data_IF_503405303788
#
_entry.id   IF_503405303788
#
_cell.length_a   1.000
_cell.length_b   1.000
_cell.length_c   1.000
_cell.angle_alpha   90.00
_cell.angle_beta   90.00
_cell.angle_gamma   90.00
#
_symmetry.space_group_name_H-M   'P 1'
#
loop_
_entity.id
_entity.type
_entity.pdbx_description
1 polymer ?
#
# COMPACT_ATOMS: atom_id res chain seq x y z
N UNK A 1 28.41 -7.37 -15.06
CA UNK A 1 28.13 -5.96 -15.12
C UNK A 1 27.04 -5.98 -13.50
N UNK A 2 27.04 -4.95 -13.37
CA UNK A 2 25.87 -4.93 -12.03
C UNK A 2 24.86 -4.19 -12.61
N UNK A 3 23.94 -4.93 -12.38
CA UNK A 3 22.04 -4.98 -12.59
C UNK A 3 21.88 -3.33 -12.07
N UNK A 4 21.45 -2.62 -12.39
CA UNK A 4 20.76 -1.33 -12.14
C UNK A 4 19.45 -1.07 -12.13
N UNK A 5 19.17 -0.60 -10.61
CA UNK A 5 17.68 0.36 -11.06
C UNK A 5 17.52 1.67 -12.02
N UNK A 6 16.50 1.07 -12.85
CA UNK A 6 16.24 2.77 -13.47
C UNK A 6 15.48 3.40 -12.95
N UNK A 7 15.85 4.26 -12.24
CA UNK A 7 14.99 5.23 -10.98
C UNK A 7 13.61 5.86 -11.84
N UNK A 8 13.90 6.44 -13.16
CA UNK A 8 12.83 7.18 -14.10
C UNK A 8 12.38 5.92 -14.33
N UNK A 9 12.23 5.04 -14.41
CA UNK A 9 11.08 3.35 -14.85
C UNK A 9 10.29 2.81 -13.35
N UNK A 10 10.51 3.53 -12.38
CA UNK A 10 10.04 2.93 -11.23
C UNK A 10 8.78 3.51 -11.38
N UNK A 11 7.29 3.01 -11.37
CA UNK A 11 6.14 3.37 -11.19
C UNK A 11 5.58 4.56 -9.97
N UNK A 12 5.05 5.35 -9.87
CA UNK A 12 5.45 6.61 -9.07
C UNK A 12 3.89 6.18 -8.01
N UNK A 13 3.08 5.96 -8.87
CA UNK A 13 1.97 5.47 -8.11
C UNK A 13 1.22 4.23 -8.74
N UNK A 14 0.17 3.41 -7.62
CA UNK A 14 0.01 1.94 -8.11
C UNK A 14 -0.63 2.09 -8.97
N UNK A 15 -1.70 3.30 -10.03
CA UNK A 15 -2.46 3.30 -10.95
C UNK A 15 -0.94 3.03 -12.11
N UNK A 16 0.15 3.79 -12.06
CA UNK A 16 1.51 3.92 -13.34
C UNK A 16 1.44 2.25 -13.46
N UNK A 17 1.91 1.55 -12.27
CA UNK A 17 1.84 0.51 -11.96
C UNK A 17 1.07 -0.11 -12.64
N UNK A 18 0.11 -0.62 -12.53
CA UNK A 18 -1.15 -1.70 -12.94
C UNK A 18 -1.00 -1.21 -14.51
N UNK A 19 -1.24 -0.17 -14.77
CA UNK A 19 -0.58 0.04 -16.36
C UNK A 19 0.30 -0.39 -17.45
N UNK A 20 1.23 -0.48 -16.76
CA UNK A 20 2.77 -1.42 -17.25
C UNK A 20 2.18 -2.54 -17.07
N UNK A 21 1.20 -2.91 -16.43
CA UNK A 21 1.66 -4.44 -16.04
C UNK A 21 0.58 -4.57 -17.34
N UNK A 22 -0.73 -3.99 -17.22
CA UNK A 22 -1.81 -4.28 -18.55
C UNK A 22 -1.18 -4.52 -19.96
N UNK A 23 0.18 -3.31 -20.07
CA UNK A 23 0.43 -3.27 -21.52
C UNK A 23 1.37 -4.76 -21.51
N UNK A 24 1.89 -5.06 -20.48
CA UNK A 24 2.45 -6.51 -20.63
C UNK A 24 1.44 -7.80 -20.83
N UNK A 25 0.63 -7.37 -20.61
CA UNK A 25 -0.39 -9.12 -20.31
C UNK A 25 -0.38 -9.35 -19.01
N UNK A 26 0.53 -8.84 -17.92
CA UNK A 26 0.01 -9.34 -16.84
C UNK A 26 -0.64 -8.82 -15.51
N UNK A 27 -2.23 -8.13 -16.17
CA UNK A 27 -3.72 -7.61 -15.32
C UNK A 27 -4.54 -7.83 -16.73
N UNK A 28 -5.64 -8.10 -16.23
CA UNK A 28 -7.02 -8.65 -16.98
C UNK A 28 -7.66 -7.69 -16.04
N UNK A 29 -8.90 -6.82 -17.21
CA UNK A 29 -10.06 -6.61 -16.30
C UNK A 29 -11.10 -7.41 -16.36
N UNK A 30 -11.97 -7.32 -15.78
CA UNK A 30 -13.08 -8.01 -15.47
C UNK A 30 -14.68 -7.41 -15.01
N UNK A 31 -15.23 -7.03 -15.89
CA UNK A 31 -16.43 -5.80 -16.23
C UNK A 31 -17.66 -6.53 -15.82
N UNK A 32 -18.04 -7.76 -15.69
CA UNK A 32 -18.89 -9.23 -15.03
C UNK A 32 -18.56 -8.36 -13.12
N UNK A 33 -20.11 -8.41 -12.70
CA UNK A 33 -20.32 -7.97 -11.11
C UNK A 33 -19.98 -9.24 -10.75
N UNK A 34 -18.88 -9.07 -9.53
CA UNK A 34 -18.04 -9.92 -8.43
C UNK A 34 -18.62 -9.42 -7.39
N UNK A 35 -19.17 -10.77 -6.57
CA UNK A 35 -19.40 -10.54 -5.05
C UNK A 35 -17.98 -10.81 -4.35
N UNK A 36 -18.14 -9.91 -3.42
CA UNK A 36 -16.66 -9.60 -2.51
C UNK A 36 -17.27 -10.20 -1.88
N UNK A 37 -18.73 -11.69 -1.41
CA UNK A 37 -18.08 -12.87 -0.36
C UNK A 37 -18.05 -13.63 -0.97
N UNK A 38 -16.62 -14.16 -0.87
CA UNK A 38 -15.78 -15.81 -1.21
C UNK A 38 -15.85 -15.30 -2.73
N UNK A 39 -16.27 -15.24 -3.75
CA UNK A 39 -16.18 -15.40 -5.25
C UNK A 39 -14.75 -14.29 -5.42
N UNK A 40 -14.40 -13.27 -5.17
CA UNK A 40 -13.21 -12.08 -5.26
C UNK A 40 -12.30 -13.15 -5.02
N UNK A 41 -12.07 -13.59 -3.58
CA UNK A 41 -11.41 -14.05 -2.93
C UNK A 41 -11.07 -15.63 -3.99
N UNK A 42 -12.10 -16.36 -4.20
CA UNK A 42 -11.60 -17.62 -5.22
C UNK A 42 -11.08 -17.27 -6.75
N UNK A 43 -11.59 -16.12 -7.39
CA UNK A 43 -10.78 -15.78 -8.40
C UNK A 43 -9.20 -15.55 -8.09
N UNK A 44 -9.30 -14.58 -6.78
CA UNK A 44 -7.56 -14.40 -6.98
C UNK A 44 -7.29 -15.72 -6.22
N UNK A 45 -7.82 -16.37 -5.32
CA UNK A 45 -6.77 -17.85 -5.48
C UNK A 45 -6.75 -18.83 -6.85
N UNK A 46 -7.50 -18.49 -7.48
CA UNK A 46 -7.31 -18.98 -8.68
C UNK A 46 -5.80 -18.42 -9.44
N UNK A 47 -6.25 -17.40 -9.49
CA UNK A 47 -5.27 -16.69 -10.53
C UNK A 47 -3.86 -17.08 -9.69
N UNK A 48 -3.59 -16.99 -8.52
CA UNK A 48 -2.58 -16.82 -7.62
C UNK A 48 -1.74 -18.52 -7.95
N UNK A 49 -2.86 -19.10 -8.00
CA UNK A 49 -2.49 -20.90 -8.44
C UNK A 49 -1.55 -21.15 -9.68
N UNK A 50 -2.61 -20.69 -10.34
CA UNK A 50 -2.59 -20.74 -12.08
C UNK A 50 -1.41 -20.06 -12.53
N UNK A 51 -0.97 -19.02 -11.57
CA UNK A 51 0.05 -17.64 -12.25
C UNK A 51 -0.76 -16.99 -13.15
N UNK A 52 -1.78 -16.98 -13.09
CA UNK A 52 -2.12 -16.17 -14.83
C UNK A 52 -2.51 -14.48 -13.87
N UNK A 53 -2.77 -13.97 -15.34
CA UNK A 53 -2.80 -12.32 -15.08
C UNK A 53 -3.60 -11.77 -13.89
N UNK A 54 -2.78 -10.96 -12.95
CA UNK A 54 -3.33 -10.23 -12.15
C UNK A 54 -4.69 -10.00 -12.34
N UNK A 55 -6.08 -9.96 -11.61
CA UNK A 55 -7.56 -9.40 -12.12
C UNK A 55 -7.48 -7.75 -11.30
N UNK A 56 -8.12 -6.79 -12.04
CA UNK A 56 -8.61 -6.00 -11.78
C UNK A 56 -10.37 -5.96 -12.00
N UNK A 57 -11.30 -5.76 -10.59
CA UNK A 57 -12.62 -6.18 -10.86
C UNK A 57 -12.71 -4.58 -11.20
N UNK A 58 -13.47 -4.37 -12.11
CA UNK A 58 -13.93 -2.98 -12.38
C UNK A 58 -15.42 -2.33 -12.02
N UNK A 59 -16.58 -3.83 -11.05
CA UNK A 59 -17.42 -3.78 -10.29
C UNK A 59 -17.90 -4.76 -9.44
N UNK A 60 -17.78 -4.47 -8.17
CA UNK A 60 -17.74 -5.16 -6.48
C UNK A 60 -19.15 -5.04 -6.54
N UNK A 61 -19.76 -5.75 -6.32
CA UNK A 61 -21.13 -5.82 -5.57
C UNK A 61 -21.44 -5.29 -4.21
N UNK A 62 -22.41 -4.51 -3.86
CA UNK A 62 -22.44 -3.49 -3.49
C UNK A 62 -22.06 -2.27 -2.79
N UNK A 63 -21.05 -1.94 -4.42
CA UNK A 63 -19.78 -1.13 -4.15
C UNK A 63 -19.85 -0.03 -5.02
N UNK A 64 -20.27 1.58 -4.39
CA UNK A 64 -20.31 2.11 -5.93
C UNK A 64 -19.70 2.60 -6.88
N UNK A 65 -20.13 2.66 -8.11
CA UNK A 65 -19.39 3.05 -9.46
C UNK A 65 -18.14 3.76 -9.54
N UNK A 66 -17.59 3.02 -10.44
CA UNK A 66 -15.81 3.08 -10.14
C UNK A 66 -15.09 3.31 -8.99
N UNK A 67 -14.91 2.31 -8.10
CA UNK A 67 -14.64 1.83 -6.82
C UNK A 67 -14.35 0.45 -6.96
N UNK A 68 -12.94 0.18 -7.77
CA UNK A 68 -12.47 -1.18 -8.28
C UNK A 68 -11.53 -1.51 -7.32
N UNK A 69 -11.11 -3.11 -7.41
CA UNK A 69 -9.88 -3.46 -6.65
C UNK A 69 -9.08 -3.95 -7.69
N UNK A 70 -8.22 -4.34 -7.22
CA UNK A 70 -6.62 -4.42 -8.27
C UNK A 70 -5.89 -5.54 -6.97
N UNK A 71 -5.65 -6.73 -7.72
CA UNK A 71 -4.75 -7.82 -6.86
C UNK A 71 -3.73 -8.36 -7.59
N UNK A 72 -2.74 -8.82 -7.34
CA UNK A 72 -1.55 -9.75 -7.47
C UNK A 72 -0.27 -8.86 -8.24
N UNK A 73 -0.27 -7.57 -8.24
CA UNK A 73 0.27 -7.12 -8.90
C UNK A 73 1.38 -7.09 -8.93
N UNK A 74 2.08 -7.79 -8.06
CA UNK A 74 3.49 -7.98 -7.72
C UNK A 74 3.49 -9.88 -7.35
N UNK A 75 2.56 -10.35 -7.97
CA UNK A 75 2.67 -11.61 -7.99
C UNK A 75 3.46 -12.92 -9.40
N UNK A 76 3.55 -13.64 -8.95
CA UNK A 76 4.25 -14.47 -10.00
C UNK A 76 3.69 -14.59 -11.02
N UNK A 77 4.23 -14.56 -12.12
CA UNK A 77 3.85 -14.65 -13.67
C UNK A 77 3.77 -16.08 -13.93
N UNK A 78 2.95 -16.46 -15.11
CA UNK A 78 3.60 -17.43 -15.86
C UNK A 78 3.81 -17.21 -17.28
N UNK A 79 4.43 -16.43 -17.24
CA UNK A 79 6.06 -15.78 -18.62
C UNK A 79 6.95 -17.00 -18.26
N UNK A 80 6.90 -18.05 -19.42
CA UNK A 80 7.94 -18.47 -19.20
C UNK A 80 9.11 -17.78 -19.06
N UNK A 81 10.38 -18.28 -18.10
CA UNK A 81 11.45 -17.93 -17.58
C UNK A 81 11.50 -16.35 -16.68
N UNK A 82 10.60 -16.21 -16.66
CA UNK A 82 10.57 -14.56 -16.24
C UNK A 82 9.41 -14.34 -15.07
N UNK A 83 9.17 -15.54 -13.67
CA UNK A 83 8.14 -15.93 -13.08
C UNK A 83 8.18 -13.99 -12.05
N UNK A 84 9.11 -13.23 -12.26
CA UNK A 84 8.95 -11.95 -11.12
C UNK A 84 8.98 -11.29 -11.99
N UNK A 85 8.60 -11.04 -13.18
CA UNK A 85 8.42 -10.01 -13.88
C UNK A 85 8.10 -9.03 -13.40
N UNK A 86 6.80 -9.12 -12.81
CA UNK A 86 5.88 -7.92 -12.45
C UNK A 86 6.63 -7.33 -10.83
N UNK A 87 7.65 -8.23 -10.39
CA UNK A 87 8.70 -7.47 -9.47
C UNK A 87 9.33 -6.49 -9.93
N UNK A 88 10.52 -7.03 -11.10
CA UNK A 88 11.51 -6.35 -11.97
C UNK A 88 10.90 -4.93 -12.39
N UNK A 89 9.45 -5.04 -12.97
CA UNK A 89 8.88 -3.65 -13.34
C UNK A 89 8.30 -2.77 -12.24
N UNK A 90 8.04 -3.12 -10.86
CA UNK A 90 8.17 -2.70 -9.46
C UNK A 90 9.27 -1.61 -9.33
N UNK A 91 10.14 -2.46 -9.55
CA UNK A 91 11.37 -1.79 -9.16
C UNK A 91 12.50 -0.87 -10.61
N UNK A 92 11.24 -0.81 -11.76
CA UNK A 92 12.36 0.16 -12.47
C UNK A 92 13.23 -1.03 -13.65
N UNK A 93 13.12 -1.95 -13.31
CA UNK A 93 13.98 -3.30 -14.28
C UNK A 93 13.29 -4.35 -14.86
N UNK A 94 13.81 -4.61 -15.87
CA UNK A 94 13.70 -5.08 -17.01
C UNK A 94 13.14 -6.09 -16.55
N UNK A 95 11.84 -7.24 -17.43
CA UNK A 95 10.97 -7.77 -17.21
C UNK A 95 12.28 -9.52 -16.55
N UNK A 96 13.08 -9.34 -17.28
CA UNK A 96 13.85 -10.78 -17.71
C UNK A 96 14.70 -10.90 -16.04
N UNK A 97 14.31 -9.73 -15.41
CA UNK A 97 15.87 -9.70 -14.37
C UNK A 97 15.46 -10.87 -13.28
N UNK A 98 16.83 -11.57 -12.90
CA UNK A 98 16.48 -11.96 -11.82
C UNK A 98 16.45 -11.86 -10.44
N UNK A 99 15.70 -13.14 -9.79
CA UNK A 99 14.88 -12.23 -8.40
C UNK A 99 16.36 -11.49 -7.26
N UNK A 100 17.87 -12.61 -7.85
CA UNK A 100 18.26 -12.26 -7.22
C UNK A 100 19.37 -10.42 -7.01
N UNK A 101 19.31 -10.71 -8.44
CA UNK A 101 19.97 -9.29 -8.86
C UNK A 101 19.02 -8.46 -8.15
N UNK A 102 17.70 -8.53 -8.66
CA UNK A 102 16.56 -7.37 -7.94
C UNK A 102 16.81 -6.74 -6.77
N UNK A 103 17.30 -8.16 -6.13
CA UNK A 103 17.09 -7.51 -4.42
C UNK A 103 18.99 -7.01 -4.20
N UNK A 104 19.79 -7.28 -5.07
CA UNK A 104 20.93 -6.75 -4.96
C UNK A 104 21.22 -5.77 -5.47
N UNK A 105 20.09 -4.54 -6.35
CA UNK A 105 19.64 -3.94 -7.02
C UNK A 105 19.27 -2.76 -6.48
N UNK A 106 18.29 -3.15 -5.18
CA UNK A 106 17.13 -2.79 -4.55
C UNK A 106 18.10 -2.54 -3.04
N UNK A 107 19.20 -3.16 -2.43
CA UNK A 107 20.06 -2.97 -1.35
C UNK A 107 20.67 -1.76 -1.43
N UNK A 108 21.46 -1.78 -3.04
CA UNK A 108 22.76 -0.99 -3.15
C UNK A 108 21.44 0.48 -3.99
N UNK A 109 20.25 0.46 -4.24
CA UNK A 109 19.51 1.80 -4.96
C UNK A 109 19.54 2.49 -3.29
N UNK A 110 19.11 1.95 -1.95
CA UNK A 110 18.73 2.57 -1.25
C UNK A 110 20.05 2.81 -0.28
N UNK A 111 20.90 2.09 -0.11
CA UNK A 111 22.42 2.52 0.45
C UNK A 111 22.84 3.76 0.10
N UNK A 112 22.90 3.72 -1.28
CA UNK A 112 23.45 4.88 -2.65
C UNK A 112 22.68 5.94 -2.75
N UNK A 113 21.11 5.59 -2.57
CA UNK A 113 20.78 6.78 -3.33
C UNK A 113 20.92 7.86 -1.81
N UNK A 114 20.20 9.08 -2.85
CA UNK A 114 20.29 10.32 -1.44
C UNK A 114 18.73 10.58 -1.38
N UNK A 115 18.95 10.76 -0.15
CA UNK A 115 17.98 11.04 0.81
C UNK A 115 17.22 12.17 0.65
N UNK A 116 16.05 12.37 0.67
CA UNK A 116 15.74 13.97 -0.16
C UNK A 116 14.22 14.18 0.99
N UNK A 117 13.92 15.63 1.28
CA UNK A 117 13.01 16.14 1.82
C UNK A 117 11.47 15.97 1.55
N UNK A 118 10.34 15.62 1.95
CA UNK A 118 9.29 15.52 1.34
C UNK A 118 9.00 16.59 0.64
N UNK A 119 8.75 16.59 -0.24
CA UNK A 119 7.39 17.44 -0.88
C UNK A 119 6.19 17.91 -0.35
N UNK A 120 5.95 19.07 0.23
CA UNK A 120 5.15 19.14 1.11
C UNK A 120 3.95 19.78 -0.06
N UNK A 121 2.48 18.98 -0.33
CA UNK A 121 1.57 19.45 -1.13
C UNK A 121 0.62 19.76 -0.16
N UNK A 122 -0.08 21.43 -1.09
CA UNK A 122 -1.32 21.60 -0.65
C UNK A 122 -2.88 21.11 -0.71
N UNK A 123 -3.54 21.19 0.27
CA UNK A 123 -4.74 19.93 0.32
C UNK A 123 -5.17 20.31 -1.26
N UNK A 124 -5.31 21.54 -1.57
CA UNK A 124 -6.11 22.15 -3.11
C UNK A 124 -5.69 20.81 -3.94
N UNK A 125 -4.46 21.03 -3.73
CA UNK A 125 -3.82 20.34 -5.41
C UNK A 125 -2.90 19.02 -4.98
N UNK A 126 -3.55 18.41 -3.79
CA UNK A 126 -3.38 16.84 -3.66
C UNK A 126 -4.85 15.82 -3.88
N UNK A 127 -4.62 15.30 -4.82
CA UNK A 127 -5.75 14.14 -5.23
C UNK A 127 -6.35 13.00 -4.33
N UNK A 128 -5.27 12.93 -3.44
CA UNK A 128 -6.20 12.34 -2.01
C UNK A 128 -7.43 13.17 -1.41
N UNK A 129 -7.14 14.58 -1.14
CA UNK A 129 -8.48 14.91 -0.72
C UNK A 129 -9.45 15.90 -1.62
N UNK A 130 -9.79 15.31 -2.55
CA UNK A 130 -10.81 15.30 -3.77
C UNK A 130 -11.93 15.18 -2.81
N UNK A 131 -12.20 13.96 -2.65
CA UNK A 131 -13.06 13.26 -2.01
C UNK A 131 -13.12 13.03 -0.66
N UNK A 132 -13.98 14.03 0.57
CA UNK A 132 -13.73 14.04 1.66
C UNK A 132 -15.16 13.29 2.37
N UNK A 133 -15.04 11.82 3.19
CA UNK A 133 -16.26 11.96 4.43
C UNK A 133 -15.70 12.13 5.67
N UNK A 134 -16.95 12.41 5.99
CA UNK A 134 -16.70 12.54 7.69
C UNK A 134 -17.82 12.72 8.54
N UNK A 135 -17.65 12.14 9.45
CA UNK A 135 -18.85 11.70 10.77
C UNK A 135 -19.48 10.39 10.27
N UNK A 136 -20.87 10.84 10.04
CA UNK A 136 -21.95 9.92 9.90
C UNK A 136 -21.84 9.57 8.28
N UNK A 137 -21.43 10.58 7.24
CA UNK A 137 -21.06 10.09 5.81
C UNK A 137 -20.01 9.13 5.42
N UNK A 138 -19.33 8.60 6.76
CA UNK A 138 -17.98 7.36 6.42
C UNK A 138 -18.74 6.14 6.42
N UNK A 139 -18.69 5.45 5.57
CA UNK A 139 -18.72 3.96 5.32
C UNK A 139 -17.65 3.49 4.22
N UNK A 140 -17.33 2.08 5.33
CA UNK A 140 -16.09 1.74 5.18
C UNK A 140 -16.49 0.64 3.99
N UNK A 141 -17.92 -0.22 4.14
CA UNK A 141 -18.63 -0.72 3.23
C UNK A 141 -18.20 -0.51 1.89
N UNK A 142 -18.42 1.12 1.71
CA UNK A 142 -18.42 0.96 -0.04
C UNK A 142 -17.08 0.32 -0.44
N UNK A 143 -16.27 0.12 0.17
CA UNK A 143 -14.79 -0.23 -0.67
C UNK A 143 -15.12 -1.58 -1.09
N UNK A 144 -14.87 -1.81 -2.09
CA UNK A 144 -14.59 -2.99 -3.10
C UNK A 144 -13.57 -4.08 -2.43
N UNK A 145 -14.28 -4.82 -0.97
CA UNK A 145 -12.74 -5.61 -0.06
C UNK A 145 -13.25 -6.69 -0.04
N UNK A 146 -12.43 -8.01 -0.33
CA UNK A 146 -13.41 -9.11 0.02
C UNK A 146 -13.35 -9.75 1.64
N UNK A 147 -14.19 -10.32 1.68
CA UNK A 147 -14.51 -11.54 2.22
C UNK A 147 -13.30 -12.78 1.58
N UNK A 148 -12.50 -12.96 1.93
CA UNK A 148 -11.18 -13.58 1.32
C UNK A 148 -11.24 -15.05 1.35
N UNK A 149 -12.07 -15.60 2.08
CA UNK A 149 -12.09 -17.23 2.87
C UNK A 149 -13.17 -17.44 3.78
N UNK A 150 -13.85 -18.83 3.43
CA UNK A 150 -14.86 -18.95 4.45
C UNK A 150 -14.86 -18.83 6.08
N UNK A 151 -13.19 -19.20 6.32
CA UNK A 151 -12.61 -19.27 7.71
C UNK A 151 -12.37 -17.85 8.20
N UNK A 152 -12.68 -16.31 7.32
CA UNK A 152 -11.81 -15.50 7.72
C UNK A 152 -13.70 -14.56 8.52
N UNK A 153 -13.13 -13.56 9.21
CA UNK A 153 -14.36 -13.53 10.01
C UNK A 153 -14.91 -11.90 9.91
N UNK A 154 -14.22 -11.49 8.90
CA UNK A 154 -14.67 -10.15 8.49
C UNK A 154 -13.90 -9.71 7.00
N UNK A 155 -14.39 -8.63 6.30
CA UNK A 155 -13.87 -7.83 5.21
C UNK A 155 -12.41 -7.57 5.55
N UNK A 156 -11.39 -7.90 5.05
CA UNK A 156 -10.22 -6.99 5.31
C UNK A 156 -10.01 -5.91 4.16
N UNK A 157 -9.69 -4.72 4.82
CA UNK A 157 -9.36 -3.35 3.68
C UNK A 157 -7.85 -3.29 3.63
N UNK A 158 -7.15 -3.82 4.50
CA UNK A 158 -5.86 -3.15 5.16
C UNK A 158 -5.15 -4.50 4.61
N UNK A 159 -4.68 -4.31 3.20
CA UNK A 159 -3.78 -5.86 2.45
C UNK A 159 -2.64 -4.92 1.63
N UNK A 160 -2.85 -3.99 1.23
CA UNK A 160 -1.54 -3.51 0.18
C UNK A 160 -1.55 -2.00 0.37
N UNK A 161 -2.23 -0.85 1.45
CA UNK A 161 -1.79 0.14 2.24
C UNK A 161 -0.56 0.06 3.02
N UNK A 162 -0.22 1.15 3.01
CA UNK A 162 0.64 2.24 4.11
C UNK A 162 -0.07 2.68 5.59
N UNK A 163 -0.10 1.59 6.41
CA UNK A 163 -0.20 2.63 7.94
C UNK A 163 0.81 3.54 8.49
N UNK A 164 0.51 4.69 8.90
CA UNK A 164 1.18 5.98 9.04
C UNK A 164 0.89 6.29 10.27
N UNK A 165 2.07 5.98 11.74
CA UNK A 165 1.90 6.94 12.45
C UNK A 165 2.83 7.55 12.80
N UNK A 166 2.85 8.51 13.83
CA UNK A 166 3.88 9.23 14.58
C UNK A 166 4.35 9.63 15.85
N UNK A 167 5.33 9.52 16.26
CA UNK A 167 5.78 10.11 17.54
C UNK A 167 4.57 11.25 18.18
N UNK A 168 4.61 10.82 19.49
CA UNK A 168 3.61 12.15 20.49
C UNK A 168 4.88 13.63 20.24
N UNK A 169 6.11 13.62 19.80
CA UNK A 169 7.25 14.30 19.59
C UNK A 169 7.50 14.83 18.17
N UNK A 170 6.89 14.52 17.22
CA UNK A 170 6.70 14.36 15.93
C UNK A 170 8.11 14.08 15.29
N UNK A 171 8.88 13.44 15.83
CA UNK A 171 10.84 13.19 15.29
C UNK A 171 10.48 11.84 14.42
N UNK A 172 9.54 11.11 15.12
CA UNK A 172 9.74 9.63 14.03
C UNK A 172 8.45 9.18 13.57
N UNK A 173 8.00 9.31 12.07
CA UNK A 173 7.19 8.82 11.47
C UNK A 173 7.71 7.36 10.83
N UNK A 174 6.27 6.22 11.63
CA UNK A 174 6.06 5.51 11.16
C UNK A 174 5.36 4.88 9.78
N UNK A 175 6.28 3.88 8.59
CA UNK A 175 5.14 3.54 7.77
C UNK A 175 5.25 2.02 7.63
N UNK A 176 4.15 0.78 8.03
CA UNK A 176 3.99 -0.46 7.68
C UNK A 176 3.44 -0.66 7.06
N UNK A 177 3.25 -2.25 6.83
CA UNK A 177 1.89 -2.58 6.20
C UNK A 177 1.27 -3.90 7.32
N UNK A 178 -0.27 -3.68 7.59
CA UNK A 178 -0.73 -4.40 8.57
C UNK A 178 -2.33 -4.56 7.67
N UNK A 179 -2.74 -5.83 8.28
CA UNK A 179 -4.46 -6.06 7.79
C UNK A 179 -5.18 -5.54 8.46
N UNK A 180 -6.05 -4.86 8.41
CA UNK A 180 -7.64 -4.29 9.12
C UNK A 180 -8.56 -4.73 8.53
N UNK A 181 -9.52 -5.39 9.72
CA UNK A 181 -11.07 -6.19 9.35
C UNK A 181 -11.63 -4.56 9.57
N UNK A 182 -12.56 -4.69 8.64
CA UNK A 182 -13.95 -3.71 8.72
C UNK A 182 -14.75 -4.71 9.51
N UNK A 183 -14.75 -3.69 10.85
CA UNK A 183 -15.80 -4.38 12.03
C UNK A 183 -17.34 -3.43 12.10
N UNK A 184 -17.23 -2.27 11.45
CA UNK A 184 -18.47 -1.78 11.01
C UNK A 184 -18.17 -0.47 10.03
N UNK A 185 -19.20 0.50 9.75
CA UNK A 185 -19.19 1.60 8.69
C UNK A 185 -18.03 2.35 9.14
N UNK A 186 -17.51 2.73 10.36
CA UNK A 186 -16.71 3.93 10.37
C UNK A 186 -15.09 3.05 11.88
N UNK A 187 -15.35 1.56 11.69
CA UNK A 187 -14.21 1.22 13.09
C UNK A 187 -13.78 0.01 11.99
N UNK A 188 -12.45 -0.29 11.97
CA UNK A 188 -11.49 -1.43 11.34
C UNK A 188 -11.07 -1.64 12.98
N UNK A 189 -11.02 -3.14 12.53
CA UNK A 189 -9.74 -3.61 13.91
C UNK A 189 -8.62 -4.42 12.86
N UNK A 190 -7.30 -4.47 13.93
CA UNK A 190 -5.90 -5.05 13.08
C UNK A 190 -5.29 -5.37 14.15
N UNK A 191 -4.23 -6.19 14.23
CA UNK A 191 -3.08 -6.80 15.26
C UNK A 191 -2.16 -5.61 14.80
N UNK A 192 -2.04 -4.18 15.12
CA UNK A 192 -1.21 -3.21 14.92
C UNK A 192 -0.34 -3.05 15.96
N UNK A 193 -0.65 -3.14 16.95
CA UNK A 193 -0.50 -2.76 18.16
C UNK A 193 0.47 -3.95 18.96
N UNK A 194 1.28 -4.73 18.27
CA UNK A 194 2.40 -5.48 19.17
C UNK A 194 3.12 -4.80 19.63
N UNK A 195 3.42 -4.89 21.28
CA UNK A 195 4.80 -4.11 21.66
C UNK A 195 5.96 -4.16 21.31
N UNK A 196 6.37 -5.44 20.43
CA UNK A 196 7.63 -5.57 19.37
C UNK A 196 7.57 -5.20 18.21
N UNK A 197 6.58 -4.02 17.71
CA UNK A 197 6.64 -3.61 16.42
C UNK A 197 6.49 -2.23 16.81
N UNK A 198 6.86 -1.23 15.81
CA UNK A 198 7.48 0.12 16.13
C UNK A 198 5.55 0.64 16.14
N UNK A 199 4.72 0.22 15.29
CA UNK A 199 3.29 0.82 15.59
C UNK A 199 3.07 0.90 17.13
N UNK A 200 3.31 -0.41 17.79
CA UNK A 200 3.10 -0.68 18.94
C UNK A 200 3.92 0.00 20.02
N UNK A 201 5.06 0.22 19.51
CA UNK A 201 5.63 1.56 20.00
C UNK A 201 5.17 3.16 20.44
N UNK A 202 5.10 3.43 19.07
CA UNK A 202 4.49 4.84 19.26
C UNK A 202 3.30 4.70 19.86
N UNK A 203 2.19 3.65 19.58
CA UNK A 203 0.97 3.71 20.69
C UNK A 203 1.20 3.44 22.08
N UNK A 204 2.12 2.89 22.58
CA UNK A 204 2.82 2.74 24.27
C UNK A 204 3.18 4.32 24.26
N UNK A 205 3.60 5.14 23.58
CA UNK A 205 4.22 6.79 23.81
C UNK A 205 3.04 7.50 23.65
N UNK A 206 2.13 7.25 22.98
CA UNK A 206 1.13 8.18 22.84
C UNK A 206 0.05 8.02 24.08
N UNK A 207 -0.30 6.30 24.84
CA UNK A 207 -0.95 6.25 26.06
C UNK A 207 -0.35 6.33 27.24
N UNK A 208 1.12 6.03 27.09
CA UNK A 208 1.80 7.26 28.27
C UNK A 208 1.17 8.44 28.68
N UNK A 209 0.83 9.57 27.37
CA UNK A 209 0.12 10.72 27.71
C UNK A 209 -1.03 10.73 28.16
N UNK A 210 -1.54 9.69 27.95
CA UNK A 210 -3.41 9.69 28.10
C UNK A 210 -4.03 9.81 27.33
N UNK A 211 -3.44 10.16 25.94
CA UNK A 211 -4.11 10.61 24.15
C UNK A 211 -4.12 9.15 23.18
N UNK A 212 -5.05 9.08 22.63
CA UNK A 212 -5.50 8.20 21.45
C UNK A 212 -4.34 8.57 20.27
N UNK A 213 -3.19 7.51 20.09
CA UNK A 213 -2.22 7.51 18.66
C UNK A 213 -3.67 8.36 17.54
N UNK A 214 -2.76 9.35 17.12
CA UNK A 214 -3.53 9.55 15.46
C UNK A 214 -2.56 8.64 14.23
N UNK A 215 -3.63 7.99 13.26
CA UNK A 215 -2.67 7.17 12.48
C UNK A 215 -3.35 7.43 10.84
N UNK A 216 -3.25 7.21 9.90
CA UNK A 216 -3.21 7.48 8.84
C UNK A 216 -3.18 5.72 8.06
N UNK A 217 -4.09 5.78 6.70
CA UNK A 217 -3.56 4.61 5.83
C UNK A 217 -3.67 5.75 4.55
N UNK A 218 -2.76 5.25 3.35
CA UNK A 218 -2.48 5.62 2.51
C UNK A 218 -2.75 4.25 1.53
N UNK A 219 -3.45 4.62 0.59
CA UNK A 219 -3.82 3.21 -0.60
C UNK A 219 -3.72 3.95 -1.75
N UNK A 220 -3.15 2.96 -2.64
CA UNK A 220 -2.72 3.62 -4.09
C UNK A 220 -1.33 3.97 -3.94
N UNK A 221 -0.49 4.46 -3.30
CA UNK A 221 0.82 4.53 -3.24
C UNK A 221 1.84 3.63 -4.26
N UNK A 222 2.73 4.21 -4.66
CA UNK A 222 3.90 3.04 -5.40
C UNK A 222 3.97 2.20 -4.87
N UNK A 223 4.19 0.65 -5.58
CA UNK A 223 4.30 -0.66 -5.17
C UNK A 223 5.57 -0.96 -4.44
N UNK A 224 6.83 0.42 -5.34
CA UNK A 224 8.28 0.06 -4.64
C UNK A 224 8.38 1.08 -3.29
N UNK A 225 7.13 2.49 -3.28
CA UNK A 225 7.73 2.75 -1.56
C UNK A 225 6.90 2.12 -1.24
N UNK A 226 5.48 0.91 -1.11
CA UNK A 226 5.08 -0.03 -0.39
C UNK A 226 5.89 -1.12 0.06
N UNK A 227 6.79 -1.27 -0.64
CA UNK A 227 8.10 -2.40 -0.15
C UNK A 227 8.86 -1.64 0.89
N UNK A 228 8.86 -0.15 1.15
CA UNK A 228 9.77 -0.17 2.27
C UNK A 228 8.77 -0.23 3.56
N UNK A 229 7.26 0.68 3.21
CA UNK A 229 6.70 0.22 4.34
C UNK A 229 6.63 -1.48 4.73
N UNK A 230 6.93 -2.10 4.42
CA UNK A 230 7.11 -3.77 4.62
C UNK A 230 8.54 -4.33 5.20
N UNK A 231 9.39 -3.20 5.15
CA UNK A 231 10.45 -3.58 5.45
C UNK A 231 10.66 -3.60 6.74
N UNK A 232 12.01 -4.27 7.23
CA UNK A 232 12.24 -4.35 8.69
C UNK A 232 13.66 -3.54 8.82
N UNK A 233 13.15 -1.77 9.38
CA UNK A 233 13.80 -0.95 9.62
C UNK A 233 14.37 -1.00 10.79
N UNK A 234 15.60 -0.11 11.81
CA UNK A 234 16.21 -0.38 12.91
C UNK A 234 14.58 0.73 13.67
N UNK A 235 14.84 0.69 14.92
CA UNK A 235 13.85 1.75 15.33
C UNK A 235 14.37 3.18 15.22
N UNK A 236 13.38 4.06 15.09
CA UNK A 236 13.87 5.70 15.07
C UNK A 236 14.37 5.86 13.33
N UNK A 237 14.00 5.30 12.77
CA UNK A 237 14.53 4.80 10.78
C UNK A 237 12.94 4.98 10.53
N UNK A 238 12.81 6.55 9.60
CA UNK A 238 11.90 6.48 8.98
C UNK A 238 11.49 5.97 7.42
N UNK A 239 10.68 4.86 7.12
CA UNK A 239 10.82 4.63 6.07
C UNK A 239 10.59 5.10 4.62
N UNK A 240 9.87 6.66 5.16
CA UNK A 240 10.29 7.81 4.19
C UNK A 240 11.85 7.71 3.31
N UNK A 241 12.41 7.82 4.36
CA UNK A 241 14.06 8.20 4.49
C UNK A 241 14.77 7.34 3.34
N UNK A 242 14.56 5.73 3.11
CA UNK A 242 14.56 4.86 2.13
C UNK A 242 13.78 4.83 0.93
N UNK A 243 12.73 5.38 1.33
CA UNK A 243 11.46 4.89 0.01
C UNK A 243 12.29 6.43 -1.19
N UNK A 244 12.57 7.63 -0.32
CA UNK A 244 13.15 8.22 -1.03
C UNK A 244 14.84 8.37 -1.46
N UNK A 245 15.46 7.46 -1.19
CA UNK A 245 16.47 6.76 -1.48
C UNK A 245 16.21 5.93 -2.24
N UNK A 246 15.81 4.98 -2.44
CA UNK A 246 15.54 4.29 -3.57
C UNK A 246 14.96 5.22 -4.93
N UNK A 247 14.13 6.04 -4.56
CA UNK A 247 13.90 6.80 -6.01
C UNK A 247 14.58 8.06 -6.38
N UNK A 248 15.97 7.82 -5.58
CA UNK A 248 16.45 8.79 -5.80
C UNK A 248 15.20 10.30 -5.62
N UNK A 249 14.52 10.97 -5.18
CA UNK A 249 13.68 12.12 -5.66
C UNK A 249 12.68 11.97 -4.02
N UNK A 250 12.25 13.35 -3.92
CA UNK A 250 11.48 13.96 -3.12
C UNK A 250 10.07 12.84 -3.40
N UNK A 251 9.28 12.69 -2.11
CA UNK A 251 7.61 11.71 -2.98
C UNK A 251 6.75 13.19 -2.15
N UNK A 252 5.81 13.32 -3.14
CA UNK A 252 4.87 14.05 -2.60
C UNK A 252 3.67 13.39 -1.38
N UNK A 253 4.02 14.52 0.09
CA UNK A 253 3.31 14.03 1.18
C UNK A 253 1.91 15.53 1.31
N UNK A 254 0.67 15.31 1.03
CA UNK A 254 0.08 16.31 1.69
C UNK A 254 -0.60 16.08 3.23
N UNK A 255 0.21 17.10 4.44
CA UNK A 255 -0.14 16.28 5.59
C UNK A 255 -1.73 16.77 5.54
N UNK A 256 -1.73 15.54 6.78
CA UNK A 256 -2.83 15.40 7.26
C UNK A 256 -2.38 16.27 8.26
N UNK A 257 -3.26 17.58 8.65
CA UNK A 257 -2.98 18.13 9.88
C UNK A 257 -3.96 16.96 10.84
N UNK A 258 -2.71 16.42 11.78
CA UNK A 258 -2.91 15.85 12.86
C UNK A 258 -3.36 17.32 13.89
N UNK A 259 -3.91 18.63 13.54
CA UNK A 259 -4.50 19.24 14.80
C UNK A 259 -5.35 18.47 15.63
N UNK A 260 -5.19 18.59 16.70
CA UNK A 260 -6.08 17.68 18.03
C UNK A 260 -7.67 18.10 17.24
N UNK A 261 -8.04 16.38 17.51
CA UNK A 261 -9.27 16.29 17.58
C UNK A 261 -10.26 17.23 18.14
N UNK A 262 -10.69 18.60 17.37
CA UNK A 262 -11.29 18.95 18.20
C UNK A 262 -12.94 18.27 18.62
N UNK A 263 -12.86 18.20 19.50
CA UNK A 263 -14.03 17.05 20.34
C UNK A 263 -15.03 18.26 19.70
N UNK A 264 -16.29 17.99 19.23
CA UNK A 264 -17.41 18.84 19.37
C UNK A 264 -18.03 18.76 20.54
N UNK A 265 -17.89 19.79 21.38
CA UNK A 265 -18.49 20.09 22.45
C UNK A 265 -19.93 19.62 22.53
#
# INVERSE_FOLDING_TARGET
MTIKIDRNSIPRTYRDYLDKLKDMGEMIEIDEEVDWNLEEGAILRRSGEKCLPGPIFNKVKDCPEGFRAACFGNGKSGTPGEPWRRTAVMLGMAPETPLMDMMHAHLEAIETGKRHDPNIVDEADAPCKENKWFGDDIDLNKFPTPLGHAGDKDRVIQQAGINICQTPDGKWTNWSTNRGSIMNKNTMAGLWLAPSQHNGMIHQMWAEQGKDMPFAIAFGVSPAVATQAGSRVPDFVDEYDLSSALLDAPLDLSLIHISEPTRPE
#
